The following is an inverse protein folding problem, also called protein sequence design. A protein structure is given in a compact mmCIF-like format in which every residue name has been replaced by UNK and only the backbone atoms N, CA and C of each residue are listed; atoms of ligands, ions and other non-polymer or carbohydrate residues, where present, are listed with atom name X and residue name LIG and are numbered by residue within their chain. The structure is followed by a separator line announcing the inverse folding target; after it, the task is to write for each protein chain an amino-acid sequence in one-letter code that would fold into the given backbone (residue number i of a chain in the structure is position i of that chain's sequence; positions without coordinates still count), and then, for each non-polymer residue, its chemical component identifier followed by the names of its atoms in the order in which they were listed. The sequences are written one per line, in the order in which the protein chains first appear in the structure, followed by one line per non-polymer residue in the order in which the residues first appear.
data_IF_535690073379
#
_entry.id   IF_535690073379
#
_cell.length_a   1.000
_cell.length_b   1.000
_cell.length_c   1.000
_cell.angle_alpha   90.00
_cell.angle_beta   90.00
_cell.angle_gamma   90.00
#
_symmetry.space_group_name_H-M   'P 1'
#
loop_
_entity.id
_entity.type
_entity.pdbx_description
1 polymer ?
#
# COMPACT_ATOMS: atom_id res chain seq x y z
N UNK A 1 -3.36 4.13 9.41
CA UNK A 1 -3.91 5.22 8.12
C UNK A 1 -4.76 4.28 7.12
N UNK A 2 -5.71 5.03 6.42
CA UNK A 2 -6.32 4.37 5.55
C UNK A 2 -6.20 4.93 3.88
N UNK A 3 -6.22 3.87 2.98
CA UNK A 3 -6.46 4.00 1.18
C UNK A 3 -6.92 3.41 0.77
N UNK A 4 -6.51 3.79 -0.15
CA UNK A 4 -7.11 2.63 -1.76
C UNK A 4 -5.53 2.16 -2.68
N UNK A 5 -5.90 1.02 -3.02
CA UNK A 5 -4.32 0.29 -3.51
C UNK A 5 -5.05 1.10 -5.23
N UNK A 6 -4.22 2.21 -5.60
CA UNK A 6 -3.94 2.33 -7.07
C UNK A 6 -4.20 1.68 -8.14
N UNK A 7 -2.93 0.95 -7.64
CA UNK A 7 -2.50 -0.59 -8.76
C UNK A 7 -1.38 -1.00 -7.99
N UNK A 8 -1.79 -2.21 -8.04
CA UNK A 8 -0.63 -3.32 -7.51
C UNK A 8 -0.12 -4.43 -8.85
N UNK A 9 0.98 -4.55 -8.63
CA UNK A 9 1.76 -5.83 -10.14
C UNK A 9 2.21 -6.60 -9.17
N UNK A 10 1.48 -7.87 -9.16
CA UNK A 10 1.46 -8.92 -8.81
C UNK A 10 3.25 -9.82 -9.15
N UNK A 11 3.46 -9.45 -10.40
CA UNK A 11 4.72 -10.12 -11.06
C UNK A 11 6.24 -9.75 -10.20
N UNK A 12 5.43 -8.15 -10.08
CA UNK A 12 7.01 -7.69 -9.50
C UNK A 12 6.65 -7.51 -8.29
N UNK A 13 5.60 -7.55 -7.55
CA UNK A 13 5.57 -7.47 -6.16
C UNK A 13 5.68 -6.25 -5.68
N UNK A 14 5.08 -5.14 -6.48
CA UNK A 14 4.59 -3.94 -5.79
C UNK A 14 4.00 -2.97 -6.45
N UNK A 15 3.14 -2.19 -5.73
CA UNK A 15 2.33 -1.02 -6.57
C UNK A 15 2.14 0.49 -5.52
N UNK A 16 1.23 0.98 -5.78
CA UNK A 16 0.97 2.07 -4.67
C UNK A 16 -0.80 2.77 -4.52
N UNK A 17 -0.49 2.53 -2.73
CA UNK A 17 -1.76 3.08 -2.52
C UNK A 17 -2.38 5.00 -2.00
N UNK A 18 -3.35 5.09 -2.88
CA UNK A 18 -3.82 6.23 -2.42
C UNK A 18 -4.49 6.78 -1.19
N UNK A 19 -3.32 7.61 -0.25
CA UNK A 19 -4.23 7.68 0.94
C UNK A 19 -5.30 9.02 1.03
N UNK A 20 -6.09 8.49 2.03
CA UNK A 20 -7.41 9.48 1.85
C UNK A 20 -7.07 10.62 3.15
N UNK A 21 -5.79 10.68 3.42
CA UNK A 21 -5.91 12.35 4.03
C UNK A 21 -4.87 13.20 3.06
N UNK A 22 -5.54 12.92 1.73
CA UNK A 22 -4.78 13.53 0.37
C UNK A 22 -3.31 14.37 0.62
N UNK A 23 -2.84 13.31 0.73
CA UNK A 23 -0.87 13.59 0.64
C UNK A 23 -0.54 12.24 -0.49
N UNK A 24 0.39 12.57 -0.41
CA UNK A 24 1.51 12.02 -1.63
C UNK A 24 1.21 10.15 -1.73
N UNK A 25 1.17 9.29 -3.06
CA UNK A 25 0.90 7.96 -3.47
C UNK A 25 1.99 7.48 -2.46
N UNK A 26 1.46 6.42 -1.65
CA UNK A 26 2.26 5.61 -0.74
C UNK A 26 2.82 4.61 -1.86
N UNK A 27 3.95 4.35 -1.29
CA UNK A 27 4.71 2.86 -2.32
C UNK A 27 4.60 1.89 -1.42
N UNK A 28 4.01 0.39 -2.03
CA UNK A 28 3.96 -0.66 -1.47
C UNK A 28 4.68 -1.81 -1.99
N UNK A 29 5.30 -2.30 -1.20
CA UNK A 29 5.69 -3.91 -1.34
C UNK A 29 5.03 -4.73 -1.03
N UNK A 30 5.16 -6.22 -1.80
CA UNK A 30 4.02 -7.13 -1.07
C UNK A 30 5.29 -7.75 0.35
N UNK A 31 6.53 -7.66 0.72
CA UNK A 31 6.77 -7.94 1.71
C UNK A 31 6.12 -7.15 2.77
N UNK A 32 5.25 -5.62 2.54
CA UNK A 32 5.00 -5.20 3.77
C UNK A 32 3.17 -5.60 3.87
N UNK A 33 3.09 -6.68 3.02
CA UNK A 33 1.58 -6.51 3.11
C UNK A 33 1.17 -8.08 4.26
N UNK A 34 0.93 -7.75 5.04
CA UNK A 34 0.71 -9.02 6.15
C UNK A 34 -0.49 -9.86 5.97
N UNK A 35 -0.32 -11.61 6.57
CA UNK A 35 -1.94 -11.95 5.87
C UNK A 35 -1.44 -12.80 4.60
N UNK A 36 -0.33 -12.92 4.05
CA UNK A 36 -0.20 -13.33 2.42
C UNK A 36 -1.29 -12.66 1.58
N UNK A 37 -1.79 -11.62 1.87
CA UNK A 37 -3.02 -11.20 1.05
C UNK A 37 -2.15 -10.48 -0.56
N UNK A 38 -2.74 -10.47 -1.56
CA UNK A 38 -2.42 -9.87 -2.91
C UNK A 38 -3.23 -8.81 -2.93
N UNK A 39 -2.64 -7.64 -3.02
CA UNK A 39 -3.29 -6.65 -3.19
C UNK A 39 -4.07 -6.47 -4.34
N UNK A 40 -4.86 -5.61 -5.05
CA UNK A 40 -5.96 -5.89 -6.20
C UNK A 40 -6.33 -4.36 -6.16
N UNK A 41 -5.85 -3.71 -7.42
CA UNK A 41 -6.79 -2.17 -7.56
C UNK A 41 -8.04 -1.84 -7.48
N UNK A 42 -8.39 -1.05 -6.52
CA UNK A 42 -10.29 -1.03 -5.63
C UNK A 42 -9.54 -1.18 -4.10
N UNK A 43 -9.07 -1.86 -3.76
CA UNK A 43 -9.30 -2.46 -2.37
C UNK A 43 -8.53 -1.35 -1.41
N UNK A 44 -9.71 -1.67 -0.69
CA UNK A 44 -8.87 -0.16 0.76
C UNK A 44 -8.52 -1.22 1.45
N UNK A 45 -7.43 -0.24 2.28
CA UNK A 45 -6.41 -1.18 2.95
C UNK A 45 -5.89 0.02 3.92
N UNK A 46 -6.09 -0.48 5.31
CA UNK A 46 -4.77 -0.18 6.34
C UNK A 46 -3.41 -0.50 6.47
N UNK A 47 -2.48 0.53 6.92
CA UNK A 47 -1.62 0.91 6.81
C UNK A 47 -0.78 1.52 7.77
N UNK A 48 0.52 1.94 8.27
CA UNK A 48 1.35 2.11 8.41
C UNK A 48 2.18 3.82 7.58
N UNK A 49 2.12 5.18 7.84
CA UNK A 49 3.16 5.38 6.76
C UNK A 49 4.62 5.17 7.69
N UNK A 50 5.07 4.96 6.39
CA UNK A 50 6.62 4.83 6.73
C UNK A 50 7.54 5.89 5.49
N UNK A 51 9.01 5.94 5.25
CA UNK A 51 9.45 6.38 4.79
C UNK A 51 10.48 5.46 3.92
N UNK A 52 10.56 5.02 2.72
CA UNK A 52 11.75 4.23 1.75
C UNK A 52 12.89 5.28 1.64
N UNK A 53 14.48 4.19 1.55
CA UNK A 53 15.62 5.06 1.30
C UNK A 53 15.76 6.20 1.08
N UNK A 54 14.95 6.13 -0.10
CA UNK A 54 14.82 7.49 -1.27
C UNK A 54 13.95 9.07 -0.48
N UNK A 55 13.44 8.88 0.80
CA UNK A 55 12.73 9.64 1.50
C UNK A 55 11.51 9.98 1.18
N UNK A 56 10.63 8.94 0.20
CA UNK A 56 9.44 9.01 -0.55
C UNK A 56 8.45 8.06 0.77
N UNK A 57 6.78 8.23 0.63
CA UNK A 57 6.32 7.54 1.39
C UNK A 57 5.82 6.23 1.16
N UNK A 58 5.93 5.65 2.06
CA UNK A 58 6.38 4.17 2.01
C UNK A 58 4.86 3.65 3.15
N UNK A 59 4.17 2.86 2.25
CA UNK A 59 3.24 2.02 3.30
C UNK A 59 3.85 0.61 3.82
N UNK A 60 3.77 0.64 5.12
CA UNK A 60 4.49 -0.73 6.05
C UNK A 60 2.80 -1.25 6.91
N UNK A 61 3.21 -2.21 7.17
CA UNK A 61 2.04 -3.13 7.81
C UNK A 61 1.08 -2.94 6.95
N UNK A 62 0.76 -3.25 5.70
CA UNK A 62 -0.31 -3.06 4.95
C UNK A 62 -1.11 -4.26 5.59
N UNK A 63 -2.87 -4.10 5.25
CA UNK A 63 -3.81 -5.13 5.64
C UNK A 63 -5.04 -4.73 4.61
N UNK A 64 -5.26 -5.44 3.75
CA UNK A 64 -7.08 -5.65 3.27
C UNK A 64 -7.73 -5.42 4.59
N UNK A 65 -8.60 -4.12 4.18
CA UNK A 65 -9.95 -3.82 5.27
C UNK A 65 -11.30 -4.29 4.24
N UNK A 66 -11.16 -4.02 3.21
CA UNK A 66 -12.05 -4.04 2.30
C UNK A 66 -11.70 -4.13 0.74
N UNK A 67 -12.04 -5.54 -0.16
CA UNK A 67 -11.98 -5.56 -1.55
C UNK A 67 -12.95 -6.37 -2.28
#
# INVERSE_FOLDING_TARGET
MQGKVKWFNVTKRFGFVVRDDGGQDAFVHASDVEGGTTLKEGDTVEFDLGQDDSGRAKAVRVRVVQG
#
